data_IF_180213525047
#
_entry.id   IF_180213525047
#
_cell.length_a   1.000
_cell.length_b   1.000
_cell.length_c   1.000
_cell.angle_alpha   90.00
_cell.angle_beta   90.00
_cell.angle_gamma   90.00
#
_symmetry.space_group_name_H-M   'P 1'
#
loop_
_entity.id
_entity.type
_entity.pdbx_description
1 polymer ?
#
# COMPACT_ATOMS: atom_id res chain seq x y z
N UNK A 1 -8.24 -12.09 -17.69
CA UNK A 1 -7.10 -12.88 -17.60
C UNK A 1 -7.01 -14.08 -17.96
N UNK A 2 -7.30 -14.58 -19.13
CA UNK A 2 -6.96 -16.21 -19.32
C UNK A 2 -8.26 -16.94 -18.55
N UNK A 3 -9.44 -15.98 -18.64
CA UNK A 3 -11.07 -16.31 -18.21
C UNK A 3 -10.34 -16.49 -16.60
N UNK A 4 -9.26 -16.16 -15.96
CA UNK A 4 -9.07 -16.09 -15.00
C UNK A 4 -10.37 -15.36 -13.92
N UNK A 5 -10.96 -15.36 -12.78
CA UNK A 5 -11.82 -14.21 -12.25
C UNK A 5 -11.52 -14.39 -10.80
N UNK A 6 -11.10 -13.42 -9.70
CA UNK A 6 -10.85 -13.18 -8.50
C UNK A 6 -10.61 -11.47 -8.36
N UNK A 7 -9.99 -11.62 -7.02
CA UNK A 7 -9.27 -10.13 -6.15
C UNK A 7 -7.75 -9.95 -6.92
N UNK A 8 -7.72 -8.48 -7.04
CA UNK A 8 -6.58 -7.73 -6.48
C UNK A 8 -6.08 -6.94 -5.28
N UNK A 9 -5.04 -7.21 -4.66
CA UNK A 9 -4.74 -6.60 -3.41
C UNK A 9 -4.42 -4.86 -4.24
N UNK A 10 -5.23 -3.87 -3.76
CA UNK A 10 -4.60 -2.33 -4.51
C UNK A 10 -3.62 -2.16 -3.57
N UNK A 11 -2.55 -1.95 -3.97
CA UNK A 11 -1.36 -1.13 -3.23
C UNK A 11 -0.13 -0.95 -3.99
N UNK A 12 -0.42 0.75 -3.16
CA UNK A 12 0.56 1.56 -3.60
C UNK A 12 2.12 1.41 -3.18
N UNK A 13 2.11 0.90 -2.25
CA UNK A 13 3.49 0.22 -1.25
C UNK A 13 4.20 -0.58 -2.00
N UNK A 14 3.57 -1.31 -3.40
CA UNK A 14 4.35 -2.38 -4.27
C UNK A 14 4.55 -1.50 -5.14
N UNK A 15 5.92 -1.60 -5.84
CA UNK A 15 6.45 -0.67 -7.28
C UNK A 15 5.66 -1.61 -8.26
N UNK A 16 5.14 -3.01 -8.43
CA UNK A 16 5.35 -3.37 -9.32
C UNK A 16 3.97 -4.39 -9.31
N UNK A 17 2.95 -4.83 -10.05
CA UNK A 17 2.28 -5.50 -9.95
C UNK A 17 2.36 -6.82 -10.36
N UNK A 18 2.13 -7.94 -8.90
CA UNK A 18 2.57 -9.42 -8.95
C UNK A 18 1.10 -9.99 -9.30
N UNK A 19 1.42 -11.23 -9.84
CA UNK A 19 0.21 -11.98 -10.16
C UNK A 19 0.66 -13.54 -9.24
N UNK A 20 -0.07 -13.60 -8.89
CA UNK A 20 0.06 -15.09 -7.93
C UNK A 20 0.21 -16.75 -8.79
N UNK A 21 1.16 -17.16 -8.38
CA UNK A 21 2.16 -18.16 -9.62
C UNK A 21 1.10 -19.30 -9.26
N UNK A 22 -0.09 -19.83 -8.44
CA UNK A 22 -0.72 -20.50 -8.55
C UNK A 22 -2.28 -21.05 -9.52
N UNK A 23 -2.40 -19.68 -9.73
CA UNK A 23 -3.41 -19.56 -11.02
C UNK A 23 -2.78 -19.04 -12.38
N UNK A 24 -1.33 -18.87 -12.56
CA UNK A 24 -0.85 -18.34 -13.62
C UNK A 24 0.62 -18.89 -14.02
N UNK A 25 0.91 -20.21 -13.22
CA UNK A 25 1.76 -21.29 -13.41
C UNK A 25 2.29 -21.65 -14.74
N UNK A 26 0.85 -21.61 -16.32
CA UNK A 26 1.64 -21.99 -17.35
C UNK A 26 2.52 -20.52 -18.11
N UNK A 27 2.21 -19.44 -17.84
CA UNK A 27 2.94 -18.16 -18.40
C UNK A 27 4.79 -18.23 -17.83
N UNK A 28 4.84 -18.62 -18.92
CA UNK A 28 6.60 -18.51 -18.89
C UNK A 28 7.46 -17.19 -18.89
N UNK A 29 8.25 -16.54 -18.21
CA UNK A 29 9.04 -15.96 -18.24
C UNK A 29 10.40 -15.70 -17.97
N UNK A 30 11.02 -14.26 -17.45
CA UNK A 30 12.07 -14.75 -17.18
C UNK A 30 12.72 -14.66 -16.02
N UNK A 31 13.16 -15.50 -15.15
CA UNK A 31 13.83 -15.44 -13.62
C UNK A 31 14.09 -14.20 -13.27
N UNK A 32 13.86 -13.79 -11.83
CA UNK A 32 14.77 -12.33 -11.53
C UNK A 32 15.01 -13.22 -10.41
N UNK A 33 16.02 -12.45 -9.91
CA UNK A 33 16.57 -12.65 -8.35
C UNK A 33 15.95 -11.35 -7.97
N UNK A 34 15.14 -11.54 -6.84
CA UNK A 34 14.56 -10.95 -6.46
C UNK A 34 15.15 -10.41 -5.04
N UNK A 35 16.04 -9.34 -4.83
CA UNK A 35 16.30 -8.41 -3.48
C UNK A 35 15.12 -8.65 -2.26
N UNK A 36 15.33 -9.15 -1.41
CA UNK A 36 14.32 -9.20 -0.34
C UNK A 36 13.11 -7.97 -0.21
N UNK A 37 11.90 -8.95 -0.43
CA UNK A 37 10.75 -8.01 -0.21
C UNK A 37 11.01 -7.64 1.49
N UNK A 38 10.44 -6.49 2.04
CA UNK A 38 9.94 -6.33 3.61
C UNK A 38 9.08 -6.90 3.66
N UNK A 39 8.83 -8.04 5.07
CA UNK A 39 7.79 -8.72 4.85
C UNK A 39 8.02 -10.49 5.11
N UNK A 40 7.23 -11.34 5.41
CA UNK A 40 7.11 -12.21 5.11
C UNK A 40 7.27 -12.95 3.87
N UNK A 41 7.30 -12.36 2.42
CA UNK A 41 7.67 -12.93 1.23
C UNK A 41 9.30 -13.14 0.96
N UNK A 42 10.21 -12.84 2.08
CA UNK A 42 11.18 -12.78 1.85
C UNK A 42 12.32 -13.80 1.10
N UNK A 43 11.60 -14.87 0.67
CA UNK A 43 12.36 -15.92 0.48
C UNK A 43 11.88 -16.55 -1.03
N UNK A 44 11.27 -16.13 -2.21
CA UNK A 44 10.42 -16.01 -2.93
C UNK A 44 11.55 -15.70 -4.50
N UNK A 45 11.59 -16.53 -5.46
CA UNK A 45 11.99 -16.36 -6.64
C UNK A 45 10.83 -15.42 -7.19
N UNK A 46 10.96 -14.43 -8.23
CA UNK A 46 9.82 -13.65 -8.66
C UNK A 46 9.92 -13.68 -10.22
N UNK A 47 9.08 -14.12 -10.98
CA UNK A 47 9.35 -14.29 -12.60
C UNK A 47 8.87 -12.92 -13.52
N UNK A 48 9.60 -12.79 -14.20
CA UNK A 48 9.36 -11.48 -14.92
C UNK A 48 8.05 -11.70 -16.37
N UNK A 49 7.10 -11.87 -16.42
CA UNK A 49 6.16 -12.26 -17.72
C UNK A 49 5.33 -11.13 -18.29
N UNK A 50 4.78 -11.66 -19.24
CA UNK A 50 4.31 -10.50 -20.18
C UNK A 50 2.84 -11.03 -20.51
N UNK A 51 1.95 -10.31 -19.67
CA UNK A 51 0.56 -10.18 -19.88
C UNK A 51 -0.32 -9.85 -21.02
N UNK A 52 -1.11 -10.67 -21.74
CA UNK A 52 -1.65 -10.43 -22.97
C UNK A 52 -2.58 -9.58 -22.99
N UNK A 53 -3.22 -9.68 -22.22
CA UNK A 53 -4.34 -9.03 -21.30
C UNK A 53 -4.66 -9.07 -20.08
N UNK A 54 -5.08 -7.62 -19.15
CA UNK A 54 -6.02 -7.52 -18.27
C UNK A 54 -6.58 -6.73 -17.67
N UNK A 55 -7.70 -7.11 -17.32
CA UNK A 55 -8.45 -5.88 -17.50
C UNK A 55 -9.48 -5.94 -16.02
N UNK A 56 -9.42 -5.26 -15.53
CA UNK A 56 -10.32 -4.25 -14.51
C UNK A 56 -10.89 -3.26 -14.49
N UNK A 57 -12.27 -3.24 -14.00
CA UNK A 57 -13.30 -2.40 -14.02
C UNK A 57 -13.37 -2.11 -15.79
N UNK A 58 -13.38 -0.81 -16.38
CA UNK A 58 -13.19 -0.70 -17.38
C UNK A 58 -11.85 -0.18 -18.55
N UNK A 59 -11.19 -0.48 -17.44
CA UNK A 59 -9.85 -0.72 -18.02
C UNK A 59 -9.08 -1.84 -18.61
N UNK A 60 -8.37 -1.82 -19.69
CA UNK A 60 -7.97 -3.19 -20.45
C UNK A 60 -6.29 -2.61 -20.75
N UNK A 61 -5.42 -3.41 -20.18
CA UNK A 61 -3.62 -3.62 -20.21
C UNK A 61 -3.26 -4.46 -21.36
N UNK A 62 -2.33 -4.37 -21.92
CA UNK A 62 -2.38 -4.90 -23.19
C UNK A 62 -1.00 -4.96 -23.24
N UNK A 63 -0.57 -6.20 -23.20
CA UNK A 63 1.36 -6.82 -23.49
C UNK A 63 1.90 -6.13 -21.71
N UNK A 64 1.34 -6.45 -20.89
CA UNK A 64 1.73 -6.17 -19.73
C UNK A 64 2.97 -6.85 -18.91
N UNK A 65 4.27 -6.16 -18.03
CA UNK A 65 4.74 -6.89 -17.57
C UNK A 65 4.31 -6.75 -16.30
N UNK A 66 4.46 -8.18 -16.25
CA UNK A 66 4.02 -7.83 -14.06
C UNK A 66 5.11 -9.35 -13.66
N UNK A 67 5.05 -9.03 -12.61
CA UNK A 67 5.76 -10.52 -11.83
C UNK A 67 5.05 -11.49 -10.88
N UNK A 68 5.47 -12.86 -11.24
CA UNK A 68 4.81 -13.95 -10.74
C UNK A 68 4.83 -14.19 -9.75
N UNK A 69 5.13 -14.17 -8.70
CA UNK A 69 5.16 -14.71 -7.44
C UNK A 69 4.30 -15.43 -6.67
N UNK A 70 4.77 -15.89 -5.53
CA UNK A 70 3.77 -17.21 -4.92
C UNK A 70 3.12 -16.27 -3.59
N UNK A 71 2.16 -15.77 -3.90
CA UNK A 71 1.48 -15.25 -2.92
C UNK A 71 0.54 -16.48 -1.85
N UNK A 72 0.36 -17.34 -1.63
CA UNK A 72 -0.07 -18.58 -0.78
C UNK A 72 -0.57 -17.95 0.17
N UNK A 73 0.86 -17.13 1.04
CA UNK A 73 0.69 -16.71 2.54
C UNK A 73 -0.46 -15.88 3.06
N UNK A 74 -0.44 -14.76 1.66
CA UNK A 74 -1.33 -13.61 1.58
C UNK A 74 -2.86 -13.83 1.48
N UNK A 75 -3.25 -15.10 0.40
CA UNK A 75 -4.07 -15.32 0.01
C UNK A 75 -4.89 -16.12 1.74
N UNK A 76 -3.99 -17.57 2.24
CA UNK A 76 -4.26 -17.96 3.21
C UNK A 76 -4.65 -17.34 4.60
N UNK A 77 -4.29 -15.75 4.39
CA UNK A 77 -4.46 -15.01 5.90
C UNK A 77 -5.70 -15.06 5.79
N UNK A 78 -6.27 -14.64 4.27
CA UNK A 78 -7.32 -13.42 3.31
C UNK A 78 -8.32 -14.97 3.62
N UNK A 79 -8.48 -16.07 3.46
CA UNK A 79 -9.12 -16.92 3.39
C UNK A 79 -9.78 -16.99 5.13
N UNK A 80 -9.06 -17.36 5.74
CA UNK A 80 -9.62 -16.80 7.43
C UNK A 80 -11.07 -16.16 7.20
N UNK A 81 -11.17 -14.95 6.68
CA UNK A 81 -12.12 -14.07 6.25
C UNK A 81 -13.38 -14.39 5.26
N UNK A 82 -12.96 -14.61 4.30
CA UNK A 82 -13.63 -15.36 3.05
C UNK A 82 -13.04 -15.89 2.26
N UNK A 83 -13.46 -18.05 2.74
CA UNK A 83 -12.73 -19.13 2.22
C UNK A 83 -13.04 -18.96 0.72
N UNK A 84 -14.13 -18.56 -0.19
CA UNK A 84 -14.33 -18.40 -1.47
C UNK A 84 -13.37 -17.40 -2.03
N UNK A 85 -12.07 -16.74 -1.34
CA UNK A 85 -11.17 -15.51 -1.71
C UNK A 85 -10.43 -16.51 -2.74
N UNK A 86 -10.53 -15.76 -4.24
CA UNK A 86 -9.18 -15.83 -4.94
C UNK A 86 -8.32 -14.81 -5.15
N UNK A 87 -7.40 -14.72 -4.46
CA UNK A 87 -6.15 -13.71 -4.77
C UNK A 87 -5.17 -13.92 -6.01
N UNK A 88 -6.01 -13.34 -7.08
CA UNK A 88 -4.71 -13.50 -8.50
C UNK A 88 -3.69 -12.76 -8.03
N UNK A 89 -3.60 -11.56 -7.51
CA UNK A 89 -2.08 -10.73 -7.38
C UNK A 89 -2.62 -9.47 -6.54
N UNK A 90 -1.55 -8.58 -6.60
CA UNK A 90 -1.65 -7.01 -6.36
C UNK A 90 -1.49 -6.56 -7.62
N UNK A 91 -1.94 -5.06 -7.76
CA UNK A 91 -1.89 -3.82 -8.31
C UNK A 91 -1.05 -3.57 -8.19
N UNK A 92 0.27 -2.81 -8.24
CA UNK A 92 1.16 -1.65 -7.58
C UNK A 92 1.20 -0.66 -8.26
N UNK A 93 1.76 0.34 -7.61
CA UNK A 93 2.05 1.41 -8.15
C UNK A 93 2.45 1.91 -9.73
N UNK A 94 2.60 1.02 -10.23
CA UNK A 94 2.80 0.98 -11.53
C UNK A 94 2.19 0.66 -12.32
N UNK A 95 0.80 0.43 -12.17
CA UNK A 95 -1.15 0.40 -12.54
C UNK A 95 -1.20 1.89 -12.14
N UNK A 96 -1.06 1.64 -10.79
CA UNK A 96 -1.91 2.65 -9.89
C UNK A 96 -1.95 4.13 -10.28
N UNK A 97 -0.24 4.58 -10.27
CA UNK A 97 -0.14 5.84 -10.68
C UNK A 97 -0.89 6.89 -11.82
N UNK A 98 -1.53 5.66 -12.90
CA UNK A 98 -1.87 6.24 -14.09
C UNK A 98 -2.85 6.61 -14.11
N UNK A 99 -3.85 6.81 -12.71
CA UNK A 99 -5.73 7.09 -12.37
C UNK A 99 -4.86 7.97 -11.15
N UNK A 100 -6.22 8.89 -11.52
CA UNK A 100 -6.67 9.58 -9.88
C UNK A 100 -7.50 8.52 -9.26
N UNK A 101 -7.46 8.02 -8.05
CA UNK A 101 -8.16 7.24 -7.07
C UNK A 101 -8.80 7.88 -6.08
N UNK A 102 -10.06 7.80 -5.53
CA UNK A 102 -10.81 7.84 -4.70
C UNK A 102 -10.86 6.75 -3.60
N UNK A 103 -10.08 6.44 -2.67
CA UNK A 103 -10.62 5.41 -2.02
C UNK A 103 -11.59 6.01 -0.63
N UNK A 104 -12.94 4.78 -0.33
CA UNK A 104 -14.11 4.96 0.24
C UNK A 104 -13.36 4.06 1.17
N UNK A 105 -12.96 3.63 2.57
CA UNK A 105 -13.31 2.68 2.99
C UNK A 105 -14.52 2.58 4.08
N UNK A 106 -15.42 3.42 4.54
CA UNK A 106 -16.71 3.44 4.80
C UNK A 106 -17.38 2.95 3.95
N UNK A 107 -17.56 2.92 2.74
CA UNK A 107 -18.12 3.04 1.61
C UNK A 107 -17.92 1.70 0.76
N UNK A 108 -16.88 0.58 1.42
CA UNK A 108 -15.80 -0.62 0.54
C UNK A 108 -15.72 -0.47 -1.03
N UNK A 109 -14.86 1.14 -1.02
CA UNK A 109 -15.15 1.60 -2.74
C UNK A 109 -13.94 1.82 -2.87
N UNK A 110 -13.56 1.90 -4.29
CA UNK A 110 -12.51 2.32 -4.85
C UNK A 110 -12.92 3.19 -6.37
N UNK A 111 -12.59 4.44 -6.32
CA UNK A 111 -13.44 4.63 -7.94
C UNK A 111 -11.75 5.10 -8.98
N UNK A 112 -11.93 5.15 -10.30
CA UNK A 112 -10.97 5.62 -10.82
C UNK A 112 -11.50 6.74 -11.50
N UNK A 113 -10.10 7.86 -11.40
CA UNK A 113 -10.58 9.01 -12.13
C UNK A 113 -11.96 9.64 -11.58
N UNK A 114 -12.38 9.55 -10.88
CA UNK A 114 -13.96 10.82 -10.21
C UNK A 114 -13.53 11.96 -10.44
N UNK A 115 -14.89 12.21 -10.88
CA UNK A 115 -14.95 13.65 -10.65
C UNK A 115 -14.93 14.43 -9.34
N UNK A 116 -14.29 14.79 -8.13
CA UNK A 116 -14.13 15.10 -7.56
C UNK A 116 -13.84 16.45 -6.72
N UNK A 117 -15.39 17.18 -5.76
CA UNK A 117 -15.39 18.50 -5.54
C UNK A 117 -13.97 18.08 -4.01
N UNK A 118 -13.30 19.50 -3.72
CA UNK A 118 -12.36 19.28 -2.88
C UNK A 118 -12.67 20.39 -1.43
N UNK A 119 -13.79 20.89 -1.30
CA UNK A 119 -14.16 22.18 -0.26
C UNK A 119 -14.12 21.61 1.05
N UNK A 120 -14.41 19.81 1.21
CA UNK A 120 -14.42 19.47 2.65
C UNK A 120 -12.64 18.36 2.92
N UNK A 121 -11.35 18.45 2.07
CA UNK A 121 -10.11 17.84 1.80
C UNK A 121 -9.36 19.04 2.26
N UNK A 122 -8.48 18.32 3.19
CA UNK A 122 -7.13 19.10 3.42
C UNK A 122 -6.38 18.30 2.28
N UNK A 123 -5.68 19.27 1.57
CA UNK A 123 -4.36 18.83 0.73
C UNK A 123 -3.07 18.53 0.61
N UNK A 124 -2.49 17.55 1.31
CA UNK A 124 -1.38 16.81 1.29
C UNK A 124 -0.27 16.68 0.05
N UNK A 125 0.89 17.24 0.65
CA UNK A 125 1.93 17.15 -0.55
C UNK A 125 2.40 15.67 -0.95
N UNK A 126 1.85 15.30 -1.74
CA UNK A 126 2.69 13.81 -2.55
C UNK A 126 3.43 13.85 -3.01
N UNK A 127 5.00 13.25 -3.02
CA UNK A 127 6.17 13.37 -2.93
C UNK A 127 6.40 12.06 -3.94
N UNK A 128 5.83 12.12 -5.36
CA UNK A 128 5.90 10.35 -6.68
C UNK A 128 7.73 10.57 -6.72
N UNK A 129 8.41 9.36 -6.39
CA UNK A 129 9.79 8.64 -6.22
C UNK A 129 9.41 7.38 -7.01
N UNK A 130 10.03 6.34 -6.28
CA UNK A 130 9.91 4.77 -6.69
C UNK A 130 8.02 4.46 -5.63
N UNK A 131 7.71 4.98 -5.07
CA UNK A 131 6.37 4.57 -3.74
C UNK A 131 6.19 6.40 -4.23
N UNK A 132 4.58 6.61 -3.75
CA UNK A 132 4.07 7.23 -2.68
C UNK A 132 4.51 7.95 -1.46
N UNK A 133 5.42 8.82 -1.06
CA UNK A 133 5.69 9.30 -0.20
C UNK A 133 4.84 10.72 0.51
N UNK A 134 4.83 10.90 1.39
CA UNK A 134 4.07 12.04 2.18
C UNK A 134 5.10 12.68 3.52
N UNK A 135 5.00 13.42 4.26
CA UNK A 135 5.62 14.05 5.36
C UNK A 135 4.75 14.06 6.43
N UNK A 136 5.46 13.07 7.32
CA UNK A 136 4.66 13.36 8.81
C UNK A 136 5.16 13.81 9.60
N UNK A 137 4.22 14.90 10.92
CA UNK A 137 4.81 15.38 11.93
C UNK A 137 4.65 14.32 13.41
N UNK A 138 6.02 14.09 14.30
CA UNK A 138 5.81 13.32 15.00
C UNK A 138 6.26 14.25 15.99
N UNK A 139 5.43 14.74 17.14
CA UNK A 139 6.30 15.90 18.21
C UNK A 139 6.87 16.41 17.76
N UNK A 140 6.44 17.14 16.93
CA UNK A 140 7.05 18.46 16.38
C UNK A 140 7.88 18.44 15.20
N UNK A 141 8.70 17.19 15.06
CA UNK A 141 10.10 16.66 13.83
C UNK A 141 9.22 15.93 12.77
N UNK A 142 9.53 16.31 11.72
CA UNK A 142 8.97 15.46 10.39
C UNK A 142 9.74 14.19 10.11
N UNK A 143 8.85 13.54 9.70
CA UNK A 143 9.11 12.57 8.87
C UNK A 143 8.55 11.75 7.55
N UNK A 144 9.42 11.29 6.84
CA UNK A 144 9.24 10.53 5.78
C UNK A 144 8.70 9.30 5.25
N UNK A 145 7.19 9.00 4.76
CA UNK A 145 6.33 8.16 4.84
C UNK A 145 6.00 7.56 3.74
N UNK A 146 5.92 6.24 2.87
CA UNK A 146 5.41 5.68 2.05
C UNK A 146 4.16 5.36 2.26
N UNK A 147 3.20 5.80 1.40
CA UNK A 147 1.63 5.34 1.56
C UNK A 147 1.47 4.35 0.97
N UNK A 148 1.08 3.40 1.51
CA UNK A 148 0.94 2.19 1.69
C UNK A 148 -0.68 1.60 1.63
N UNK A 149 -1.37 1.38 0.55
CA UNK A 149 -2.76 0.96 1.00
C UNK A 149 -2.68 -0.82 0.80
N UNK A 150 -1.83 -1.13 0.51
CA UNK A 150 -1.93 -2.61 0.69
C UNK A 150 -1.46 -3.44 2.45
N UNK A 151 -0.76 -1.82 3.42
CA UNK A 151 -0.63 -2.13 4.68
C UNK A 151 -1.26 -2.18 5.73
N UNK A 152 -1.49 -3.22 6.48
CA UNK A 152 -2.73 -3.17 7.62
C UNK A 152 -2.20 -2.37 8.74
N UNK A 153 -1.32 -2.12 9.17
CA UNK A 153 -0.45 -1.31 9.92
C UNK A 153 0.14 -0.10 9.14
N UNK A 154 0.97 0.81 10.37
CA UNK A 154 1.93 1.93 10.31
C UNK A 154 3.26 0.85 10.45
N UNK A 155 4.22 0.86 9.46
CA UNK A 155 5.58 0.37 9.97
C UNK A 155 6.64 1.54 10.49
N UNK A 156 7.55 1.70 11.63
CA UNK A 156 8.51 2.24 11.50
C UNK A 156 9.95 1.89 11.46
N UNK A 157 10.72 2.74 11.08
CA UNK A 157 11.91 1.95 11.28
C UNK A 157 12.50 1.47 12.09
N UNK A 158 13.07 0.60 12.24
CA UNK A 158 14.15 0.67 13.65
C UNK A 158 14.97 1.59 13.76
N UNK A 159 15.53 2.43 13.36
CA UNK A 159 15.97 3.71 13.82
C UNK A 159 15.22 4.99 14.58
N UNK A 160 13.89 4.57 14.61
CA UNK A 160 13.32 5.71 14.99
C UNK A 160 12.88 5.43 16.76
N UNK A 161 13.35 4.06 16.87
CA UNK A 161 12.87 3.64 18.10
C UNK A 161 13.78 4.34 19.17
N UNK A 162 13.16 5.33 20.32
CA UNK A 162 13.35 5.76 21.38
C UNK A 162 13.27 7.46 20.67
N UNK A 163 13.04 8.04 19.36
CA UNK A 163 13.26 9.05 18.69
C UNK A 163 11.65 9.61 19.48
N UNK A 164 10.90 9.14 19.74
CA UNK A 164 9.36 9.77 19.85
C UNK A 164 8.51 8.95 20.97
N UNK A 165 8.00 9.16 21.87
CA UNK A 165 7.02 8.22 22.82
C UNK A 165 5.89 7.29 22.21
N UNK A 166 6.12 6.41 22.65
CA UNK A 166 4.77 4.97 22.10
C UNK A 166 4.27 4.13 23.14
N UNK A 167 3.29 4.01 22.95
CA UNK A 167 2.47 3.08 23.99
C UNK A 167 2.50 1.76 23.57
N UNK A 168 3.28 0.75 24.43
CA UNK A 168 2.72 -0.82 23.79
C UNK A 168 1.34 -1.06 24.26
N UNK A 169 1.10 -2.04 22.82
CA UNK A 169 -0.50 -2.61 23.01
C UNK A 169 -0.95 -3.22 23.82
N UNK A 170 -1.90 -3.92 24.61
CA UNK A 170 -1.35 -5.44 25.80
C UNK A 170 -2.19 -6.18 25.12
N UNK A 171 -1.27 -7.29 25.43
CA UNK A 171 -1.16 -8.92 24.79
C UNK A 171 -0.57 -8.48 23.19
N UNK A 172 0.04 -7.83 22.80
CA UNK A 172 0.35 -7.95 21.41
C UNK A 172 1.91 -7.47 21.20
N UNK A 173 2.78 -8.24 21.27
CA UNK A 173 4.36 -7.69 21.61
C UNK A 173 5.12 -7.20 20.40
N UNK A 174 5.74 -6.42 20.36
CA UNK A 174 6.01 -5.35 19.11
C UNK A 174 5.11 -4.82 18.60
N UNK A 175 3.60 -4.64 19.22
CA UNK A 175 2.97 -3.60 18.50
C UNK A 175 2.89 -2.32 19.32
N UNK A 176 2.62 -1.25 19.23
CA UNK A 176 2.71 0.16 19.37
C UNK A 176 1.89 1.00 18.85
N UNK A 177 1.45 2.24 19.62
CA UNK A 177 0.76 3.10 19.59
C UNK A 177 1.69 4.55 19.53
N UNK A 178 1.65 5.18 18.41
CA UNK A 178 1.95 6.79 18.48
C UNK A 178 0.94 7.51 18.65
N UNK A 179 1.13 8.33 19.74
CA UNK A 179 -0.17 9.37 20.68
C UNK A 179 -0.38 10.19 19.43
N UNK A 180 0.08 10.94 18.96
CA UNK A 180 -0.12 11.69 17.58
C UNK A 180 0.53 12.16 17.22
N UNK A 181 0.29 11.79 15.56
CA UNK A 181 0.63 12.05 14.29
C UNK A 181 0.02 13.25 13.77
N UNK A 182 0.68 14.07 13.01
CA UNK A 182 0.33 14.99 11.96
C UNK A 182 0.56 14.91 10.43
N UNK A 183 -0.54 15.09 9.57
CA UNK A 183 -0.74 15.58 8.26
C UNK A 183 -0.81 16.70 8.18
N UNK A 184 -0.41 17.67 7.66
CA UNK A 184 -0.70 19.19 7.06
C UNK A 184 -1.20 19.81 8.15
N UNK A 185 -0.89 19.71 9.49
CA UNK A 185 -1.61 20.04 10.84
C UNK A 185 -2.88 19.14 10.99
N UNK A 186 -3.17 18.46 10.12
CA UNK A 186 -4.32 17.50 10.75
C UNK A 186 -3.88 16.65 11.68
N UNK A 187 -4.35 16.61 12.98
CA UNK A 187 -3.86 15.45 13.93
C UNK A 187 -4.64 13.94 13.72
N UNK A 188 -3.90 13.20 14.20
CA UNK A 188 -4.39 11.49 14.18
C UNK A 188 -3.93 10.83 15.37
N UNK A 189 -4.87 10.39 16.43
CA UNK A 189 -4.24 9.95 17.31
C UNK A 189 -4.53 8.16 17.43
N UNK A 190 -3.75 7.76 18.42
CA UNK A 190 -3.42 6.17 18.56
C UNK A 190 -3.05 5.55 17.47
N UNK A 191 -2.25 5.92 16.70
CA UNK A 191 -2.29 5.16 15.33
C UNK A 191 -1.07 4.17 15.43
N UNK A 192 -1.80 2.85 15.48
CA UNK A 192 -1.62 1.54 15.58
C UNK A 192 0.23 1.50 14.90
N UNK A 193 1.36 0.85 14.63
CA UNK A 193 2.37 0.82 14.62
C UNK A 193 3.05 -0.37 15.02
N UNK A 194 4.23 -0.70 14.39
CA UNK A 194 4.92 -1.77 14.41
C UNK A 194 6.59 -1.57 14.34
N UNK A 195 7.29 -1.61 15.06
CA UNK A 195 8.78 -1.30 14.56
C UNK A 195 9.62 -2.39 14.12
N UNK A 196 10.05 -2.04 12.34
CA UNK A 196 10.69 -3.27 11.61
C UNK A 196 11.56 -3.01 10.86
N UNK A 197 12.54 -3.76 10.12
CA UNK A 197 13.42 -3.31 9.30
C UNK A 197 12.81 -3.36 8.14
N UNK A 198 13.29 -2.08 7.96
CA UNK A 198 12.70 -1.32 6.51
C UNK A 198 13.74 -1.07 5.55
N UNK A 199 14.76 -1.73 5.65
CA UNK A 199 16.07 -1.14 4.69
C UNK A 199 16.02 -2.07 3.19
N UNK A 200 14.95 -3.08 2.54
CA UNK A 200 14.43 -3.29 1.68
C UNK A 200 13.69 -1.66 1.12
N UNK A 201 12.85 -1.42 1.71
CA UNK A 201 12.23 -0.32 1.49
C UNK A 201 12.87 0.60 0.92
N UNK A 202 13.83 1.17 2.34
CA UNK A 202 14.93 2.07 2.12
C UNK A 202 16.18 2.06 1.24
N UNK A 203 15.96 0.85 0.49
CA UNK A 203 17.09 0.77 -0.38
C UNK A 203 16.60 1.14 -1.78
N UNK A 204 15.05 1.67 -2.49
CA UNK A 204 14.28 2.62 -3.11
C UNK A 204 14.16 3.78 -2.81
N UNK A 205 13.81 4.08 -1.66
CA UNK A 205 13.26 5.31 -2.05
C UNK A 205 13.51 5.61 -0.13
N UNK A 206 14.07 7.12 0.38
CA UNK A 206 14.86 7.27 1.39
C UNK A 206 13.40 7.83 2.18
N UNK A 207 13.10 6.61 3.31
CA UNK A 207 11.91 6.96 4.59
C UNK A 207 12.28 6.21 5.71
N UNK A 208 11.49 6.45 6.74
CA UNK A 208 11.90 6.56 8.08
C UNK A 208 10.74 4.95 8.39
N UNK A 209 9.42 5.41 7.44
CA UNK A 209 8.39 4.24 7.84
C UNK A 209 7.52 4.11 6.70
N UNK A 210 6.23 3.51 6.73
CA UNK A 210 5.11 3.23 6.19
C UNK A 210 3.68 3.61 7.00
N UNK A 211 3.18 4.34 6.24
CA UNK A 211 1.41 4.41 6.28
C UNK A 211 0.48 4.02 5.78
N UNK A 212 -0.31 2.95 7.13
CA UNK A 212 -0.93 1.94 6.36
C UNK A 212 -2.50 1.99 6.81
N UNK A 213 -3.60 1.11 6.87
CA UNK A 213 -4.41 0.96 6.72
C UNK A 213 -4.93 2.25 8.13
N UNK A 214 -4.28 1.82 9.58
CA UNK A 214 -4.75 2.54 10.58
C UNK A 214 -5.26 4.22 10.08
N UNK A 215 -4.19 4.69 9.56
CA UNK A 215 -3.96 6.19 9.23
C UNK A 215 -4.99 6.02 8.11
N UNK A 216 -5.66 5.65 6.99
CA UNK A 216 -6.11 5.44 5.62
C UNK A 216 -7.54 5.58 6.04
N UNK A 217 -8.36 4.18 6.54
CA UNK A 217 -9.16 4.08 6.76
C UNK A 217 -10.74 4.93 7.46
N UNK A 218 -10.08 5.60 8.84
CA UNK A 218 -10.95 6.56 8.87
C UNK A 218 -12.00 7.66 7.97
N UNK A 219 -11.11 7.99 6.75
CA UNK A 219 -11.60 9.21 6.20
C UNK A 219 -11.54 8.71 4.80
N UNK A 220 -11.88 9.54 3.71
CA UNK A 220 -11.96 9.17 2.17
C UNK A 220 -10.87 9.89 1.65
N UNK A 221 -10.23 9.40 1.19
CA UNK A 221 -8.57 9.43 0.73
C UNK A 221 -8.82 9.82 -0.97
N UNK A 222 -8.27 10.85 -1.58
CA UNK A 222 -8.37 11.19 -3.16
C UNK A 222 -6.43 10.81 -3.31
N UNK A 223 -6.39 10.26 -4.43
CA UNK A 223 -4.55 10.23 -4.48
C UNK A 223 -4.76 11.21 -6.49
N UNK A 224 -4.15 12.15 -6.21
CA UNK A 224 -3.67 12.86 -7.51
C UNK A 224 -2.45 12.85 -7.99
N UNK A 225 -2.24 11.31 -8.65
CA UNK A 225 -0.54 11.22 -8.58
C UNK A 225 0.10 11.96 -9.68
N UNK A 226 -0.90 12.52 -10.70
CA UNK A 226 -0.28 13.45 -11.98
C UNK A 226 0.22 14.76 -11.54
N UNK A 227 -0.33 15.47 -10.36
CA UNK A 227 -0.71 16.59 -9.47
C UNK A 227 0.49 16.84 -8.01
N UNK A 228 1.09 15.19 -7.83
CA UNK A 228 1.65 14.99 -6.48
C UNK A 228 0.68 15.97 -5.11
N UNK A 229 -0.47 15.21 -5.53
CA UNK A 229 -1.37 15.32 -4.17
C UNK A 229 -2.19 14.55 -3.69
N UNK A 230 -2.55 14.11 -2.26
CA UNK A 230 -3.05 13.61 -1.38
C UNK A 230 -4.39 14.49 -1.03
N UNK A 231 -5.41 14.17 -1.35
CA UNK A 231 -6.53 14.69 -0.43
C UNK A 231 -6.98 14.11 0.76
N UNK A 232 -7.27 14.43 2.09
CA UNK A 232 -7.83 13.46 3.17
C UNK A 232 -9.13 14.32 3.51
N UNK A 233 -10.54 13.91 3.32
CA UNK A 233 -11.54 15.02 3.77
C UNK A 233 -11.72 14.59 5.27
N UNK A 234 -12.25 15.77 5.75
CA UNK A 234 -12.84 15.62 7.48
C UNK A 234 -13.52 14.92 7.53
N UNK A 235 -13.15 14.71 8.67
CA UNK A 235 -13.78 13.50 9.26
C UNK A 235 -15.37 14.09 9.32
N UNK A 236 -16.35 13.21 9.07
CA UNK A 236 -17.34 14.00 9.66
C UNK A 236 -17.82 14.00 11.37
N UNK A 237 -18.05 15.22 12.22
CA UNK A 237 -18.05 15.22 13.67
C UNK A 237 -19.65 14.76 13.54
#
# INVERSE_FOLDING_TARGET
MNDEQGYLIFDTGAMKTGLHRKYFSDIQGKELEIAKFSGEMANDTAIEVTIRSFSFSSVTLTDYNAMLMDLSYVEDSLMTFDPSLRLLGTMGIDIIHNFSVLMDYGENKIKLNPLCRFEKFICVPLQMESLPVVEVEIVGEQYRFVLDTGANTCLLGTALRNRFPVQPVDGAPNVFTIPSVSLQNRPYSNIVSVFTDISAIQSKVSVDGVIGYHLLSPQRSYFDFSNQKLYLEEAQV
#
